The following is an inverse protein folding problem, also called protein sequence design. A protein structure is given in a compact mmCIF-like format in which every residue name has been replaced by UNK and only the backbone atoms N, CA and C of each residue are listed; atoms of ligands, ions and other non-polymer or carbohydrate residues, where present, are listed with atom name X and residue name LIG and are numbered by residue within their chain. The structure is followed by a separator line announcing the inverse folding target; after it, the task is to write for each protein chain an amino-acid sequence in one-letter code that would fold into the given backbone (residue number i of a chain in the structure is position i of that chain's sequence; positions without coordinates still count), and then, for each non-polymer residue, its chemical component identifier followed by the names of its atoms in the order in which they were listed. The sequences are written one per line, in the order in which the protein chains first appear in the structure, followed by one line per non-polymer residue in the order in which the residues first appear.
data_IF_007701803102
#
_entry.id   IF_007701803102
#
_cell.length_a   1.000
_cell.length_b   1.000
_cell.length_c   1.000
_cell.angle_alpha   90.00
_cell.angle_beta   90.00
_cell.angle_gamma   90.00
#
_symmetry.space_group_name_H-M   'P 1'
#
loop_
_entity.id
_entity.type
_entity.pdbx_description
1 polymer ?
#
# COMPACT_ATOMS: atom_id res chain seq x y z
N UNK A 1 -35.12 27.10 -59.41
CA UNK A 1 -34.77 28.53 -58.69
C UNK A 1 -34.04 28.20 -57.62
N UNK A 2 -32.84 27.15 -57.71
CA UNK A 2 -31.44 27.92 -58.65
C UNK A 2 -30.92 29.33 -57.51
N UNK A 3 -30.02 28.66 -56.70
CA UNK A 3 -28.89 29.57 -56.85
C UNK A 3 -27.51 28.54 -56.28
N UNK A 4 -26.83 27.96 -57.62
CA UNK A 4 -25.33 27.30 -57.44
C UNK A 4 -24.33 28.47 -56.62
N UNK A 5 -23.59 27.81 -56.20
CA UNK A 5 -22.04 28.15 -56.20
C UNK A 5 -20.88 27.11 -56.32
N UNK A 6 -20.30 26.69 -57.37
CA UNK A 6 -19.48 25.77 -57.17
C UNK A 6 -18.20 26.81 -56.79
N UNK A 7 -17.28 25.45 -56.12
CA UNK A 7 -15.61 25.60 -56.26
C UNK A 7 -15.57 24.10 -56.12
N UNK A 8 -14.34 23.61 -57.02
CA UNK A 8 -13.63 22.88 -57.60
C UNK A 8 -12.44 22.99 -56.47
N UNK A 9 -11.89 21.90 -56.17
CA UNK A 9 -10.43 21.25 -56.50
C UNK A 9 -10.02 19.97 -55.96
N UNK A 10 -9.19 19.47 -56.94
CA UNK A 10 -9.03 18.17 -56.96
C UNK A 10 -7.30 17.49 -56.11
N UNK A 11 -7.79 16.45 -55.93
CA UNK A 11 -5.87 15.62 -55.77
C UNK A 11 -4.84 16.30 -54.78
N UNK A 12 -4.15 15.74 -54.32
CA UNK A 12 -3.47 14.70 -54.43
C UNK A 12 -2.99 13.46 -53.36
N UNK A 13 -2.89 12.07 -53.68
CA UNK A 13 -2.21 11.35 -52.72
C UNK A 13 -1.81 11.07 -51.17
N UNK A 14 -2.22 10.03 -51.20
CA UNK A 14 -1.21 8.43 -50.30
C UNK A 14 -0.64 9.01 -49.33
N UNK A 15 -1.18 8.69 -48.25
CA UNK A 15 -0.21 8.29 -46.61
C UNK A 15 -0.51 7.01 -46.40
N UNK A 16 0.72 6.13 -46.31
CA UNK A 16 0.90 5.05 -46.28
C UNK A 16 1.13 4.98 -44.41
N UNK A 17 -0.13 4.88 -43.34
CA UNK A 17 -0.13 4.97 -41.84
C UNK A 17 0.75 3.47 -42.00
N UNK A 18 1.86 3.29 -41.99
CA UNK A 18 2.61 1.76 -41.32
C UNK A 18 2.56 2.09 -40.11
N UNK A 19 1.88 1.63 -39.23
CA UNK A 19 1.41 1.52 -37.47
C UNK A 19 2.98 0.83 -37.25
N UNK A 20 4.00 1.78 -36.79
CA UNK A 20 4.94 1.72 -36.08
C UNK A 20 5.23 2.01 -34.60
N UNK A 21 5.14 0.67 -33.95
CA UNK A 21 5.61 1.13 -32.12
C UNK A 21 6.70 1.64 -31.94
N UNK A 22 6.31 2.31 -30.82
CA UNK A 22 7.11 2.67 -29.80
C UNK A 22 7.23 4.93 -29.96
N UNK A 23 6.40 4.35 -28.75
CA UNK A 23 6.66 5.87 -28.01
C UNK A 23 5.78 5.37 -26.62
N UNK A 24 6.51 4.72 -25.31
CA UNK A 24 5.88 4.55 -24.03
C UNK A 24 6.87 6.00 -23.89
N UNK A 25 5.91 6.73 -22.86
CA UNK A 25 6.28 7.87 -22.20
C UNK A 25 6.52 7.31 -20.99
N UNK A 26 7.70 6.67 -20.61
CA UNK A 26 8.38 6.41 -19.34
C UNK A 26 8.85 7.62 -18.61
N UNK A 27 7.23 8.07 -17.90
CA UNK A 27 7.81 9.40 -16.77
C UNK A 27 8.45 8.88 -15.95
N UNK A 28 9.45 9.05 -15.60
CA UNK A 28 10.79 8.69 -14.47
C UNK A 28 9.53 8.83 -13.06
N UNK A 29 8.69 8.34 -12.62
CA UNK A 29 7.95 8.31 -11.82
C UNK A 29 9.02 8.31 -10.31
N UNK A 30 9.46 8.69 -9.54
CA UNK A 30 10.10 8.85 -8.41
C UNK A 30 9.76 7.35 -7.75
N UNK A 31 11.29 6.49 -8.03
CA UNK A 31 11.18 5.00 -7.64
C UNK A 31 10.29 5.12 -6.32
N UNK A 32 8.93 4.02 -6.31
CA UNK A 32 8.46 3.59 -4.94
C UNK A 32 9.14 3.04 -3.96
N UNK A 33 9.73 3.69 -2.46
CA UNK A 33 10.61 3.56 -1.89
C UNK A 33 9.73 2.68 -0.79
N UNK A 34 9.64 1.47 -0.37
CA UNK A 34 9.17 0.32 0.69
C UNK A 34 9.79 0.25 1.71
N UNK A 35 9.28 0.82 2.85
CA UNK A 35 10.14 -0.18 3.88
C UNK A 35 8.52 -0.78 4.68
N UNK A 36 8.91 -2.16 4.71
CA UNK A 36 8.29 -3.38 5.08
C UNK A 36 8.38 -3.74 6.28
N UNK A 37 7.60 -3.69 7.18
CA UNK A 37 7.52 -4.61 8.36
C UNK A 37 6.57 -5.61 8.15
N UNK A 38 6.38 -7.07 9.02
CA UNK A 38 5.81 -7.69 8.79
C UNK A 38 5.53 -8.38 10.40
N UNK A 39 4.15 -9.41 10.07
CA UNK A 39 3.46 -10.04 11.43
C UNK A 39 2.77 -11.46 11.05
N UNK A 40 2.65 -12.41 11.90
CA UNK A 40 2.25 -13.37 11.20
C UNK A 40 2.72 -14.24 10.56
N UNK A 41 3.80 -14.59 10.05
CA UNK A 41 4.57 -15.35 9.22
C UNK A 41 4.81 -16.34 9.29
N UNK A 42 4.77 -17.15 8.22
CA UNK A 42 5.52 -18.40 8.56
C UNK A 42 7.08 -18.33 7.98
N UNK A 43 8.01 -19.27 8.44
CA UNK A 43 9.35 -19.41 7.94
C UNK A 43 9.61 -18.98 6.46
N UNK A 44 8.72 -20.42 5.75
CA UNK A 44 8.50 -20.44 4.53
C UNK A 44 8.75 -18.77 3.85
N UNK A 45 7.42 -18.29 4.33
CA UNK A 45 7.16 -16.70 3.92
C UNK A 45 8.04 -15.68 4.22
N UNK A 46 8.73 -16.00 5.33
CA UNK A 46 9.35 -14.83 5.66
C UNK A 46 10.75 -14.93 4.61
N UNK A 47 11.67 -16.27 4.38
CA UNK A 47 12.19 -16.61 3.25
C UNK A 47 12.08 -16.21 1.69
N UNK A 48 10.51 -15.80 1.64
CA UNK A 48 10.58 -15.13 0.33
C UNK A 48 10.09 -13.68 0.15
N UNK A 49 9.96 -13.08 1.68
CA UNK A 49 10.05 -12.09 1.62
C UNK A 49 11.32 -11.25 1.50
N UNK A 50 12.34 -12.16 1.56
CA UNK A 50 14.16 -11.40 1.81
C UNK A 50 14.30 -11.87 0.41
N UNK A 51 13.66 -12.79 -0.14
CA UNK A 51 13.93 -12.74 -1.76
C UNK A 51 13.52 -11.80 -2.59
N UNK A 52 12.13 -11.32 -2.47
CA UNK A 52 11.50 -10.03 -2.66
C UNK A 52 12.57 -8.63 -2.64
N UNK A 53 13.15 -8.61 -1.20
CA UNK A 53 13.96 -7.29 -0.49
C UNK A 53 15.13 -7.40 -1.46
N UNK A 54 15.57 -8.18 -1.98
CA UNK A 54 17.14 -9.07 -2.67
C UNK A 54 16.83 -8.66 -4.24
N UNK A 55 15.68 -8.54 -4.85
CA UNK A 55 15.75 -8.71 -5.82
C UNK A 55 15.43 -7.31 -6.70
N UNK A 56 14.77 -6.42 -5.66
CA UNK A 56 14.50 -4.63 -5.72
C UNK A 56 15.45 -3.97 -4.46
N UNK A 57 17.16 -4.11 -4.21
CA UNK A 57 17.14 -3.72 -3.16
C UNK A 57 17.17 -1.64 -3.12
N UNK A 58 16.90 -1.36 -3.98
CA UNK A 58 17.00 0.14 -4.02
C UNK A 58 15.40 0.48 -3.73
N UNK A 59 14.71 -0.14 -3.76
CA UNK A 59 13.21 0.15 -3.62
C UNK A 59 12.46 -1.09 -2.13
N UNK A 60 13.29 -1.78 -1.93
CA UNK A 60 12.44 -2.77 -0.17
C UNK A 60 13.38 -2.69 0.54
N UNK A 61 13.74 -1.95 1.52
CA UNK A 61 13.95 -2.41 2.86
C UNK A 61 12.94 -3.14 3.34
N UNK A 62 13.71 -3.74 4.72
CA UNK A 62 12.68 -4.87 5.77
C UNK A 62 13.04 -4.12 6.97
N UNK A 63 12.08 -4.24 8.06
CA UNK A 63 12.29 -3.66 9.12
C UNK A 63 11.63 -4.73 9.95
N UNK A 64 12.20 -5.21 11.42
CA UNK A 64 11.50 -5.26 12.21
C UNK A 64 10.66 -5.51 12.90
N UNK A 65 10.60 -4.09 12.98
CA UNK A 65 9.20 -3.02 13.78
C UNK A 65 8.54 -2.52 13.10
N UNK A 66 7.26 -1.62 13.46
CA UNK A 66 6.71 -0.98 12.68
C UNK A 66 7.51 0.80 13.03
N UNK A 67 7.89 0.91 12.49
CA UNK A 67 8.32 2.38 12.80
C UNK A 67 8.31 3.45 12.00
N UNK A 68 8.75 4.73 12.26
CA UNK A 68 8.77 5.97 11.53
C UNK A 68 8.83 6.17 9.69
N UNK A 69 9.73 4.96 9.62
CA UNK A 69 9.97 4.79 7.96
C UNK A 69 9.27 4.44 7.47
N UNK A 70 8.29 2.99 8.17
CA UNK A 70 7.70 1.70 7.71
C UNK A 70 6.75 2.28 6.72
N UNK A 71 6.18 1.75 5.90
CA UNK A 71 5.27 2.19 4.98
C UNK A 71 4.38 1.30 4.51
N UNK A 72 4.76 -0.17 4.61
CA UNK A 72 4.21 -1.54 4.39
C UNK A 72 3.90 -2.35 6.00
N UNK A 73 3.03 -2.83 6.02
CA UNK A 73 3.02 -4.09 6.90
C UNK A 73 2.02 -5.11 6.16
N UNK A 74 2.90 -6.38 6.20
CA UNK A 74 2.67 -7.60 5.64
C UNK A 74 2.27 -8.57 6.23
N UNK A 75 1.30 -8.88 6.44
CA UNK A 75 0.59 -10.05 6.96
C UNK A 75 0.55 -11.58 6.88
N UNK A 76 0.79 -11.95 7.40
CA UNK A 76 0.79 -13.77 6.86
C UNK A 76 -0.74 -14.26 7.30
N UNK A 77 -1.91 -14.61 6.42
CA UNK A 77 -2.48 -15.26 6.60
C UNK A 77 -3.16 -15.81 5.18
N UNK A 78 -3.03 -17.19 5.58
CA UNK A 78 -3.45 -18.16 4.02
C UNK A 78 -5.19 -18.78 4.06
N UNK A 79 -5.70 -18.68 5.14
CA UNK A 79 -7.17 -19.37 5.19
C UNK A 79 -8.78 -18.39 4.87
N UNK A 80 -8.21 -17.11 5.52
CA UNK A 80 -8.63 -15.79 4.50
C UNK A 80 -8.41 -14.71 3.91
N UNK A 81 -7.80 -14.73 2.92
CA UNK A 81 -6.46 -13.96 2.72
C UNK A 81 -6.74 -12.27 2.50
N UNK A 82 -7.88 -11.88 2.63
CA UNK A 82 -8.26 -10.01 3.04
C UNK A 82 -8.47 -10.16 4.83
N UNK A 83 -8.61 -11.17 5.46
CA UNK A 83 -8.60 -11.15 7.23
C UNK A 83 -7.37 -11.29 7.73
N UNK A 84 -7.27 -10.49 8.68
CA UNK A 84 -6.00 -10.80 9.49
C UNK A 84 -6.40 -10.61 10.91
N UNK A 85 -5.84 -11.20 12.06
CA UNK A 85 -5.69 -11.52 13.13
C UNK A 85 -5.03 -10.04 14.25
N UNK A 86 -5.52 -9.55 14.83
CA UNK A 86 -5.48 -8.04 15.23
C UNK A 86 -4.06 -7.96 16.03
N UNK A 87 -3.01 -7.93 15.81
CA UNK A 87 -1.69 -8.00 16.56
C UNK A 87 -0.70 -6.29 16.81
N UNK A 88 -0.41 -5.90 17.47
CA UNK A 88 0.40 -5.11 18.08
C UNK A 88 0.54 -4.26 17.03
N UNK A 89 1.68 -4.82 16.06
CA UNK A 89 2.28 -4.02 14.72
C UNK A 89 0.48 -3.71 13.99
N UNK A 90 0.01 -4.38 13.44
CA UNK A 90 -1.42 -4.00 12.44
C UNK A 90 -2.06 -3.17 13.77
N UNK A 91 -1.72 -3.17 15.12
CA UNK A 91 -2.74 -1.69 15.41
C UNK A 91 -1.70 -0.46 15.14
N UNK A 92 -0.69 -0.31 15.17
CA UNK A 92 0.65 0.28 15.01
C UNK A 92 0.00 0.64 13.53
N UNK A 93 0.36 -0.34 12.65
CA UNK A 93 0.21 0.58 11.61
C UNK A 93 -1.27 1.03 11.37
N UNK A 94 -2.25 0.66 11.38
CA UNK A 94 -3.53 1.48 11.68
C UNK A 94 -3.33 2.72 12.03
N UNK A 95 -3.36 2.98 12.91
CA UNK A 95 -2.88 4.23 13.99
C UNK A 95 -1.55 5.12 12.66
N UNK A 96 -0.57 4.59 12.39
CA UNK A 96 0.25 5.07 11.40
C UNK A 96 -0.03 5.30 10.09
N UNK A 97 -1.37 5.16 9.64
CA UNK A 97 -2.33 5.31 8.11
C UNK A 97 -1.15 4.25 7.06
N UNK A 98 -0.70 3.18 7.35
CA UNK A 98 0.26 2.35 6.44
C UNK A 98 -0.48 1.37 5.53
N UNK A 99 -0.23 0.99 4.88
CA UNK A 99 -0.71 -0.29 3.74
C UNK A 99 -0.33 -1.25 4.64
N UNK A 100 -1.54 -2.24 5.14
CA UNK A 100 -1.64 -3.21 5.64
C UNK A 100 -2.09 -4.56 4.59
N UNK A 101 -1.36 -5.17 4.43
CA UNK A 101 -1.34 -6.03 3.03
C UNK A 101 -1.28 -7.56 3.38
N UNK A 102 -1.85 -8.74 2.67
CA UNK A 102 -2.20 -9.67 2.98
C UNK A 102 -0.42 -10.33 2.33
N UNK A 103 0.05 -11.22 2.97
CA UNK A 103 1.44 -11.91 2.17
C UNK A 103 1.22 -12.00 0.74
N UNK A 104 0.11 -12.25 0.33
CA UNK A 104 -0.19 -12.76 -1.43
C UNK A 104 0.22 -11.37 -2.34
N UNK A 105 0.47 -10.41 -1.88
CA UNK A 105 1.13 -9.33 -2.70
C UNK A 105 2.88 -10.02 -2.62
N UNK A 106 3.42 -10.43 -1.99
CA UNK A 106 4.91 -10.71 -2.05
C UNK A 106 4.77 -11.79 -3.06
N UNK A 107 3.98 -12.97 -3.13
CA UNK A 107 3.78 -14.05 -3.85
C UNK A 107 3.78 -13.03 -5.92
N UNK A 108 2.94 -12.41 -5.74
CA UNK A 108 2.26 -12.27 -6.84
C UNK A 108 3.55 -11.04 -7.23
N UNK A 109 4.05 -10.01 -6.76
CA UNK A 109 5.49 -9.06 -7.03
C UNK A 109 6.51 -10.31 -6.95
N UNK A 110 6.79 -11.42 -6.76
CA UNK A 110 7.47 -12.26 -7.11
C UNK A 110 7.54 -13.27 -8.40
N UNK A 111 6.33 -13.94 -9.02
CA UNK A 111 5.83 -14.38 -9.93
C UNK A 111 5.87 -13.31 -11.43
N UNK A 112 5.58 -12.00 -11.03
CA UNK A 112 5.87 -11.22 -11.94
C UNK A 112 7.18 -11.10 -12.02
N UNK A 113 8.15 -10.68 -11.25
CA UNK A 113 9.04 -10.05 -11.19
C UNK A 113 8.79 -8.22 -11.36
N UNK A 114 7.92 -7.47 -10.67
CA UNK A 114 7.69 -6.34 -10.36
C UNK A 114 7.33 -6.00 -9.83
N UNK A 115 6.96 -5.00 -8.45
CA UNK A 115 6.50 -4.34 -7.53
C UNK A 115 5.33 -4.20 -8.36
N UNK A 116 3.91 -4.84 -7.69
CA UNK A 116 3.04 -4.43 -8.58
C UNK A 116 1.76 -3.51 -7.78
N UNK A 117 0.68 -3.36 -8.01
CA UNK A 117 -0.30 -2.44 -6.92
C UNK A 117 -0.84 -3.15 -5.91
N UNK A 118 -0.48 -2.40 -4.82
CA UNK A 118 -1.28 -2.75 -3.44
C UNK A 118 -2.83 -3.09 -3.43
N UNK A 119 -3.57 -2.05 -3.63
CA UNK A 119 -4.78 -2.21 -3.56
C UNK A 119 -5.37 -3.16 -3.39
N UNK A 120 -5.15 -4.12 -4.40
CA UNK A 120 -6.19 -5.44 -4.71
C UNK A 120 -5.52 -6.60 -3.15
N UNK A 121 -4.98 -6.21 -2.61
CA UNK A 121 -4.31 -7.16 -1.77
C UNK A 121 -4.32 -6.28 -0.44
N UNK A 122 -5.20 -5.34 -0.41
CA UNK A 122 -5.34 -4.14 0.96
C UNK A 122 -5.86 -5.38 2.06
N UNK A 123 -6.00 -5.82 3.24
CA UNK A 123 -7.17 -6.11 4.42
C UNK A 123 -7.85 -5.19 4.61
N UNK A 124 -9.04 -6.37 4.37
CA UNK A 124 -10.35 -5.34 4.25
C UNK A 124 -11.25 -6.01 5.77
N UNK A 125 -10.60 -6.70 6.27
CA UNK A 125 -11.14 -6.91 7.76
C UNK A 125 -10.36 -7.39 8.86
N UNK A 126 -10.87 -7.78 9.81
CA UNK A 126 -10.10 -9.04 11.14
C UNK A 126 -10.80 -9.99 11.64
N UNK A 127 -10.58 -10.80 12.19
CA UNK A 127 -11.03 -11.99 13.10
C UNK A 127 -12.24 -11.29 13.52
N UNK A 128 -11.76 -10.30 14.93
CA UNK A 128 -12.94 -10.17 15.97
C UNK A 128 -13.97 -9.52 15.25
N UNK A 129 -13.68 -8.56 14.21
CA UNK A 129 -14.51 -7.57 14.18
C UNK A 129 -15.31 -7.56 12.93
N UNK A 130 -14.80 -8.76 11.52
CA UNK A 130 -15.72 -9.24 10.43
C UNK A 130 -14.92 -8.83 9.70
N UNK A 131 -15.63 -9.48 8.07
CA UNK A 131 -14.71 -9.65 7.22
C UNK A 131 -14.34 -8.42 6.27
N UNK A 132 -15.74 -7.20 6.36
CA UNK A 132 -15.88 -6.48 5.00
C UNK A 132 -16.10 -4.79 6.06
N UNK A 133 -15.02 -4.39 6.79
CA UNK A 133 -15.16 -2.98 7.67
C UNK A 133 -14.43 -2.24 7.15
N UNK A 134 -13.30 -2.23 6.22
CA UNK A 134 -12.23 -1.79 5.84
C UNK A 134 -11.93 -0.55 6.57
N UNK A 135 -11.41 -1.14 7.92
CA UNK A 135 -10.90 -0.62 8.98
C UNK A 135 -8.99 -0.10 8.74
N UNK A 136 -8.41 -0.92 8.16
CA UNK A 136 -7.09 -0.59 7.93
C UNK A 136 -7.43 0.15 6.57
N UNK A 137 -7.89 -0.02 5.27
CA UNK A 137 -7.90 1.13 3.94
C UNK A 137 -8.62 2.11 4.26
N UNK A 138 -9.74 2.71 5.34
CA UNK A 138 -10.21 3.89 5.96
C UNK A 138 -9.28 4.32 6.20
N UNK A 139 -8.31 4.02 7.69
CA UNK A 139 -7.51 4.93 7.97
C UNK A 139 -6.21 5.09 6.66
N UNK A 140 -5.59 4.64 6.38
CA UNK A 140 -4.58 5.13 5.04
C UNK A 140 -5.09 5.83 4.67
N UNK A 141 -6.26 6.01 3.96
CA UNK A 141 -6.94 7.17 3.14
C UNK A 141 -7.35 8.35 4.09
N UNK A 142 -7.37 7.97 4.79
CA UNK A 142 -8.18 9.32 6.09
C UNK A 142 -7.09 10.33 6.96
N UNK A 143 -5.84 10.00 5.71
CA UNK A 143 -4.47 10.65 6.68
C UNK A 143 -3.95 12.19 7.19
N UNK A 144 -5.34 12.80 6.89
CA UNK A 144 -5.49 14.33 7.62
C UNK A 144 -6.31 14.04 8.51
N UNK A 145 -6.61 12.62 9.25
CA UNK A 145 -7.93 12.60 10.17
C UNK A 145 -7.60 12.14 11.08
N UNK A 146 -6.79 12.29 11.91
CA UNK A 146 -6.01 12.40 13.67
C UNK A 146 -7.35 11.59 14.38
N UNK A 147 -7.80 10.12 14.25
CA UNK A 147 -9.16 9.73 15.42
C UNK A 147 -9.26 10.34 16.45
N UNK A 148 -7.61 10.36 17.30
CA UNK A 148 -8.16 11.10 19.15
C UNK A 148 -7.53 12.28 18.68
N UNK A 149 -7.46 13.21 17.57
CA UNK A 149 -7.15 14.86 17.71
C UNK A 149 -7.64 15.43 19.12
N UNK A 150 -6.92 16.14 19.81
CA UNK A 150 -7.33 16.61 20.90
C UNK A 150 -7.97 15.93 21.83
N UNK A 151 -7.57 14.54 22.13
CA UNK A 151 -7.44 13.83 23.24
C UNK A 151 -6.25 13.85 23.81
N UNK A 152 -6.31 13.50 25.41
CA UNK A 152 -5.30 13.35 25.95
C UNK A 152 -6.56 11.87 26.85
N UNK A 153 -4.76 10.98 27.17
CA UNK A 153 -5.11 9.53 27.62
C UNK A 153 -4.29 9.55 28.45
N UNK A 154 -5.28 8.86 29.77
CA UNK A 154 -4.17 7.88 30.92
C UNK A 154 -3.42 6.52 30.54
N UNK A 155 -3.13 5.99 30.38
CA UNK A 155 -3.11 4.93 30.87
C UNK A 155 -2.26 4.50 31.91
N UNK A 156 -3.30 3.80 32.89
CA UNK A 156 -2.94 3.46 33.86
C UNK A 156 -2.59 1.92 33.75
N UNK A 157 -0.97 1.80 34.83
CA UNK A 157 -0.47 0.20 34.34
C UNK A 157 -0.26 0.26 35.91
N UNK A 158 -1.46 -0.57 36.32
CA UNK A 158 -0.91 -1.45 37.91
C UNK A 158 0.66 -1.80 38.10
N UNK A 159 1.33 -1.02 39.04
CA UNK A 159 2.57 -0.97 39.04
C UNK A 159 3.86 -0.54 38.83
N UNK A 160 3.17 0.26 37.72
CA UNK A 160 4.54 1.57 36.74
C UNK A 160 3.86 2.97 36.88
N UNK A 161 5.16 3.73 36.75
CA UNK A 161 5.10 5.33 37.12
C UNK A 161 3.94 5.56 36.09
N UNK A 162 3.08 6.49 35.87
CA UNK A 162 1.89 7.44 35.19
C UNK A 162 3.20 7.69 33.91
N UNK A 163 2.27 7.14 32.55
CA UNK A 163 3.05 8.10 31.57
C UNK A 163 1.56 8.72 30.89
N UNK A 164 1.29 10.26 30.84
CA UNK A 164 0.82 10.76 29.59
C UNK A 164 1.39 10.60 28.35
N UNK A 165 0.33 10.26 27.70
CA UNK A 165 0.36 9.92 26.40
C UNK A 165 -0.47 11.03 25.00
N UNK A 166 -0.30 11.67 24.34
CA UNK A 166 -0.66 12.21 23.56
C UNK A 166 -0.38 12.14 21.95
N UNK A 167 -1.32 12.48 21.21
CA UNK A 167 -1.69 11.71 19.88
C UNK A 167 -0.42 13.33 19.30
N UNK A 168 0.44 14.26 19.78
CA UNK A 168 0.97 15.25 18.98
C UNK A 168 2.41 14.98 19.62
N UNK A 169 3.51 14.24 18.01
CA UNK A 169 4.49 14.33 17.71
C UNK A 169 5.40 13.58 18.11
N UNK A 170 5.05 12.31 17.79
CA UNK A 170 5.92 11.17 17.52
C UNK A 170 6.33 10.14 18.76
N UNK A 171 5.10 8.86 18.51
CA UNK A 171 5.04 7.75 19.23
C UNK A 171 3.97 7.15 20.12
N UNK A 172 2.61 7.05 19.23
CA UNK A 172 1.60 6.17 19.80
C UNK A 172 3.06 4.69 19.32
N UNK A 173 3.98 4.51 20.39
CA UNK A 173 3.95 3.14 20.96
C UNK A 173 2.94 2.22 21.61
N UNK A 174 2.40 1.19 21.33
CA UNK A 174 2.01 0.40 22.35
C UNK A 174 3.01 -1.04 22.20
#
# INVERSE_FOLDING_TARGET
LSTSFDNEYASDANHDDTFTSNNVMICPSSEKHIVMAYSCLKIEQLTEIQRLASLFPNQIKLSNCVNEYTTHLIVGNEEKPLLCPLTIKVFQAIARHLFVLTYRWIIECLKQNLIIDEVSFEIRGDIPFGEYHDGMRNSRLSKHINLFQNCQFFILCDGCQEKMVSENNETFVL
#
